data_IF_264624029298
#
_entry.id   IF_264624029298
#
_cell.length_a   1.000
_cell.length_b   1.000
_cell.length_c   1.000
_cell.angle_alpha   90.00
_cell.angle_beta   90.00
_cell.angle_gamma   90.00
#
_symmetry.space_group_name_H-M   'P 1'
#
loop_
_entity.id
_entity.type
_entity.pdbx_description
1 polymer ?
#
# COMPACT_ATOMS: atom_id res chain seq x y z
N UNK A 1 -10.54 9.01 6.22
CA UNK A 1 -10.06 7.71 6.04
C UNK A 1 -11.22 7.34 5.41
N UNK A 2 -10.33 6.72 4.24
CA UNK A 2 -11.25 6.34 3.12
C UNK A 2 -10.59 4.98 2.02
N UNK A 3 -11.16 4.00 1.63
CA UNK A 3 -10.59 3.47 0.61
C UNK A 3 -11.21 3.89 -0.91
N UNK A 4 -9.88 4.16 -1.50
CA UNK A 4 -9.88 4.70 -2.85
C UNK A 4 -9.77 4.04 -4.01
N UNK A 5 -10.52 3.66 -4.76
CA UNK A 5 -10.24 2.56 -5.81
C UNK A 5 -9.85 3.77 -6.75
N UNK A 6 -8.76 3.26 -7.77
CA UNK A 6 -8.85 3.67 -8.98
C UNK A 6 -8.50 2.43 -10.39
N UNK A 7 -9.46 3.13 -10.49
CA UNK A 7 -9.85 1.44 -11.53
C UNK A 7 -10.17 1.99 -13.90
N UNK A 8 -10.52 0.74 -14.27
CA UNK A 8 -10.43 1.54 -15.88
C UNK A 8 -9.53 0.03 -16.83
N UNK A 9 -9.91 0.44 -17.86
CA UNK A 9 -9.42 -0.75 -18.31
C UNK A 9 -7.47 -0.75 -18.76
N UNK A 10 -7.51 -1.78 -19.32
CA UNK A 10 -5.65 -1.81 -19.48
C UNK A 10 -5.14 -0.78 -20.51
N UNK A 11 -4.28 -0.16 -19.72
CA UNK A 11 -3.35 1.04 -20.44
C UNK A 11 -4.48 2.12 -20.26
N UNK A 12 -5.28 2.43 -19.72
CA UNK A 12 -5.82 3.67 -18.81
C UNK A 12 -5.09 4.66 -18.33
N UNK A 13 -3.40 4.10 -18.21
CA UNK A 13 -3.26 5.44 -17.53
C UNK A 13 -2.87 5.11 -15.84
N UNK A 14 -3.84 3.87 -14.93
CA UNK A 14 -3.51 4.00 -13.16
C UNK A 14 -2.20 3.80 -13.10
N UNK A 15 -1.11 2.84 -13.56
CA UNK A 15 0.03 3.00 -12.83
C UNK A 15 1.00 4.00 -12.98
N UNK A 16 0.65 4.58 -14.17
CA UNK A 16 0.94 6.01 -14.30
C UNK A 16 0.75 7.09 -13.26
N UNK A 17 -0.71 7.14 -13.01
CA UNK A 17 -1.12 7.98 -12.06
C UNK A 17 -0.40 7.61 -10.44
N UNK A 18 -0.09 6.33 -9.93
CA UNK A 18 0.52 6.00 -8.77
C UNK A 18 1.99 6.73 -9.28
N UNK A 19 2.85 6.67 -10.27
CA UNK A 19 4.41 6.87 -10.29
C UNK A 19 4.44 8.58 -10.26
N UNK A 20 3.19 8.65 -10.50
CA UNK A 20 3.32 10.70 -10.26
C UNK A 20 3.26 10.65 -8.87
N UNK A 21 2.31 10.09 -8.49
CA UNK A 21 1.89 10.42 -6.92
C UNK A 21 2.90 9.75 -5.83
N UNK A 22 3.90 8.99 -6.70
CA UNK A 22 4.82 8.86 -5.50
C UNK A 22 6.49 9.05 -6.13
N UNK A 23 6.15 9.83 -6.71
CA UNK A 23 7.52 10.46 -7.68
C UNK A 23 8.85 9.73 -8.44
N UNK A 24 8.25 8.38 -8.76
CA UNK A 24 8.85 8.14 -10.05
C UNK A 24 8.56 8.65 -10.96
N UNK A 25 7.64 8.89 -11.77
CA UNK A 25 7.46 10.07 -12.93
C UNK A 25 6.99 11.43 -12.40
N UNK A 26 7.87 12.90 -13.09
CA UNK A 26 7.70 13.74 -12.78
C UNK A 26 6.29 14.32 -13.68
N UNK A 27 5.62 14.54 -13.60
CA UNK A 27 4.41 15.26 -14.19
C UNK A 27 4.50 15.96 -14.95
N UNK A 28 4.32 16.44 -16.67
CA UNK A 28 4.80 17.50 -17.19
C UNK A 28 3.76 18.95 -16.85
N UNK A 29 2.62 18.86 -16.02
CA UNK A 29 2.09 19.53 -15.80
C UNK A 29 0.92 19.19 -14.56
N UNK A 30 0.13 20.75 -13.83
CA UNK A 30 -1.00 20.10 -12.91
C UNK A 30 0.21 20.34 -11.88
N UNK A 31 -0.48 20.03 -10.44
CA UNK A 31 -0.17 20.08 -9.11
C UNK A 31 -1.03 18.60 -8.28
N UNK A 32 0.30 18.35 -7.45
CA UNK A 32 -0.19 17.18 -6.51
C UNK A 32 -0.24 17.85 -5.21
N UNK A 33 -0.49 17.65 -4.13
CA UNK A 33 -0.54 18.18 -3.11
C UNK A 33 -1.44 17.27 -1.71
N UNK A 34 -0.51 17.07 -0.99
CA UNK A 34 -0.96 16.26 0.49
C UNK A 34 -0.73 17.50 1.32
N UNK A 35 -1.72 17.60 1.36
CA UNK A 35 -2.22 18.76 2.61
C UNK A 35 -2.08 19.66 2.14
N UNK A 36 -1.07 20.52 2.76
CA UNK A 36 -0.15 22.16 2.04
C UNK A 36 1.16 21.94 1.39
N UNK A 37 1.45 20.73 0.94
CA UNK A 37 2.69 20.46 0.25
C UNK A 37 2.60 20.17 -0.64
N UNK A 38 3.25 20.75 -2.00
CA UNK A 38 3.67 20.15 -3.21
C UNK A 38 4.29 18.76 -3.75
N UNK A 39 3.51 17.66 -3.88
CA UNK A 39 4.69 16.30 -4.05
C UNK A 39 5.51 16.33 -5.44
N UNK A 40 5.14 17.30 -6.43
CA UNK A 40 5.19 17.14 -7.50
C UNK A 40 6.90 17.47 -8.00
N UNK A 41 7.53 16.59 -8.42
CA UNK A 41 9.00 16.51 -8.70
C UNK A 41 9.75 16.64 -7.16
N UNK A 42 9.43 16.07 -6.53
CA UNK A 42 10.08 15.62 -5.17
C UNK A 42 10.50 14.24 -5.27
N UNK A 43 11.45 13.59 -4.84
CA UNK A 43 11.80 11.87 -4.85
C UNK A 43 11.37 11.49 -4.17
N UNK A 44 10.90 9.89 -4.26
CA UNK A 44 9.91 9.45 -4.14
C UNK A 44 10.57 8.91 -2.25
N UNK A 45 11.96 8.84 -1.94
CA UNK A 45 11.75 8.90 -0.87
C UNK A 45 11.75 9.86 0.18
N UNK A 46 11.63 11.09 -0.14
CA UNK A 46 11.10 12.15 0.66
C UNK A 46 9.37 12.21 0.05
N UNK A 47 8.60 11.86 -0.75
CA UNK A 47 7.00 11.26 -0.59
C UNK A 47 6.88 10.23 0.51
N UNK A 48 7.79 9.16 0.52
CA UNK A 48 7.65 8.07 1.67
C UNK A 48 7.38 8.86 2.85
N UNK A 49 8.87 9.69 3.44
CA UNK A 49 8.96 10.16 4.73
C UNK A 49 7.69 11.51 4.91
N UNK A 50 7.02 11.64 3.98
CA UNK A 50 5.53 12.63 4.07
C UNK A 50 4.34 11.45 4.54
N UNK A 51 4.83 10.65 4.28
CA UNK A 51 3.89 9.10 4.57
C UNK A 51 3.13 8.64 3.74
N UNK A 52 3.63 8.65 2.24
CA UNK A 52 2.63 8.03 1.18
C UNK A 52 3.59 7.13 0.91
N UNK A 53 2.92 5.86 1.16
CA UNK A 53 3.84 4.40 1.35
C UNK A 53 2.87 3.65 0.04
N UNK A 54 3.81 2.90 -0.78
CA UNK A 54 3.49 1.93 -2.00
C UNK A 54 3.75 0.75 -1.80
N UNK A 55 3.04 -0.19 -2.30
CA UNK A 55 3.22 -1.59 -2.40
C UNK A 55 3.59 -1.73 -3.96
N UNK A 56 3.78 -2.70 -4.48
CA UNK A 56 4.44 -2.64 -5.52
C UNK A 56 3.22 -4.15 -6.39
N UNK A 57 3.50 -4.20 -7.95
CA UNK A 57 2.69 -5.02 -8.56
C UNK A 57 3.35 -6.53 -7.87
N UNK A 58 4.73 -6.96 -7.82
CA UNK A 58 5.20 -7.73 -7.70
C UNK A 58 6.10 -7.48 -5.87
N UNK A 59 5.48 -8.84 -5.53
CA UNK A 59 6.27 -8.44 -3.90
C UNK A 59 7.76 -8.42 -4.03
N UNK A 60 8.00 -7.33 -3.14
CA UNK A 60 9.49 -6.78 -3.42
C UNK A 60 9.72 -7.05 -1.42
N UNK A 61 9.94 -7.99 -1.13
CA UNK A 61 10.40 -8.39 -0.07
C UNK A 61 12.07 -8.53 0.13
N UNK A 62 12.91 -8.63 1.14
CA UNK A 62 13.79 -9.07 1.43
C UNK A 62 14.11 -10.63 1.61
N UNK A 63 13.88 -11.47 0.61
CA UNK A 63 13.99 -12.52 0.89
C UNK A 63 14.76 -13.33 1.94
N UNK A 64 16.28 -13.22 1.56
CA UNK A 64 17.08 -13.43 2.32
C UNK A 64 16.76 -13.16 3.76
N UNK A 65 16.04 -12.30 4.19
CA UNK A 65 16.35 -12.13 5.62
C UNK A 65 14.54 -12.33 6.22
N UNK A 66 14.85 -12.38 7.38
CA UNK A 66 13.87 -13.23 8.20
C UNK A 66 12.14 -12.44 7.93
N UNK A 67 11.30 -13.04 8.44
CA UNK A 67 9.75 -12.40 8.47
C UNK A 67 9.92 -10.72 9.26
N UNK A 68 10.56 -10.91 10.24
CA UNK A 68 10.47 -9.99 11.34
C UNK A 68 11.79 -9.00 10.67
N UNK A 69 12.71 -9.27 10.63
CA UNK A 69 13.96 -8.59 9.93
C UNK A 69 13.08 -7.02 8.83
N UNK A 70 12.41 -7.82 7.87
CA UNK A 70 11.73 -6.69 6.99
C UNK A 70 11.16 -5.84 7.53
N UNK A 71 10.33 -5.96 8.58
CA UNK A 71 9.37 -5.15 9.71
C UNK A 71 10.16 -4.09 10.06
N UNK A 72 11.70 -4.57 10.78
CA UNK A 72 12.50 -3.95 11.15
C UNK A 72 13.21 -2.81 10.37
N UNK A 73 13.28 -3.28 9.39
CA UNK A 73 14.17 -2.64 8.22
C UNK A 73 13.38 -1.48 7.36
N UNK A 74 12.15 -1.66 7.45
CA UNK A 74 11.17 -0.44 7.46
C UNK A 74 10.87 0.47 8.36
N UNK A 75 11.04 0.44 9.52
CA UNK A 75 10.81 1.10 10.36
C UNK A 75 12.48 1.73 10.84
N UNK A 76 13.74 1.42 9.84
CA UNK A 76 14.77 1.82 10.22
C UNK A 76 14.83 3.54 10.15
N UNK A 77 14.27 3.93 8.89
CA UNK A 77 13.86 5.34 8.52
C UNK A 77 13.36 6.48 9.51
N UNK A 78 12.64 5.44 10.33
CA UNK A 78 11.79 6.37 11.35
C UNK A 78 12.65 6.26 12.95
N UNK A 79 13.60 5.47 12.91
CA UNK A 79 14.82 6.00 14.14
C UNK A 79 15.31 6.58 13.91
N UNK A 80 15.04 8.28 14.78
CA UNK A 80 15.73 9.62 15.12
C UNK A 80 17.72 9.37 15.99
N UNK A 81 17.65 7.84 15.80
CA UNK A 81 18.99 7.50 16.07
C UNK A 81 20.32 7.34 15.40
N UNK A 82 21.07 8.63 15.70
CA UNK A 82 22.48 8.80 14.50
C UNK A 82 23.51 7.67 15.11
N UNK A 83 24.08 7.34 13.94
CA UNK A 83 25.09 6.61 14.08
C UNK A 83 25.88 6.60 14.85
N UNK A 84 25.72 7.62 15.81
CA UNK A 84 26.61 7.32 16.97
C UNK A 84 25.82 7.02 18.33
N UNK A 85 24.54 7.13 18.15
CA UNK A 85 23.82 6.41 19.19
C UNK A 85 23.82 4.81 18.95
N UNK A 86 23.37 4.19 17.82
CA UNK A 86 24.00 3.12 17.45
C UNK A 86 25.46 2.49 17.64
N UNK A 87 26.03 3.05 17.51
CA UNK A 87 28.16 2.40 18.10
C UNK A 87 27.85 2.63 19.20
N UNK A 88 27.63 3.28 20.15
CA UNK A 88 27.88 3.25 21.47
C UNK A 88 26.36 2.52 22.38
N UNK A 89 25.67 1.94 21.79
CA UNK A 89 24.41 1.20 22.49
C UNK A 89 23.51 2.17 23.11
N UNK A 90 23.18 3.28 23.14
CA UNK A 90 22.80 3.89 23.99
C UNK A 90 21.46 3.41 25.11
N UNK A 91 20.81 4.02 26.00
CA UNK A 91 19.66 3.24 26.73
C UNK A 91 18.42 3.84 25.35
N UNK A 92 18.63 5.13 25.03
CA UNK A 92 17.51 5.77 24.38
C UNK A 92 17.35 4.55 22.90
N UNK A 93 18.57 4.25 22.30
CA UNK A 93 18.78 3.60 21.14
C UNK A 93 18.26 1.71 21.46
N UNK A 94 18.25 1.46 22.48
CA UNK A 94 17.62 0.22 22.53
C UNK A 94 16.33 0.07 23.08
N UNK A 95 15.91 1.33 24.22
CA UNK A 95 14.75 1.56 23.92
C UNK A 95 13.94 1.67 22.89
N UNK A 96 14.31 2.56 21.45
CA UNK A 96 13.96 2.53 20.31
C UNK A 96 13.97 1.36 18.94
N UNK A 97 14.72 0.80 19.49
CA UNK A 97 14.96 -0.68 19.12
C UNK A 97 13.63 -2.08 19.64
N UNK A 98 13.73 -1.94 20.89
CA UNK A 98 12.33 -2.87 21.79
C UNK A 98 10.77 -2.31 21.27
N UNK A 99 11.12 -1.28 21.04
CA UNK A 99 9.40 -0.46 20.65
C UNK A 99 9.70 -0.69 18.97
N UNK A 100 10.28 -1.02 18.31
CA UNK A 100 10.35 -1.15 16.94
C UNK A 100 10.44 -2.76 16.60
N UNK A 101 10.79 -3.44 17.48
CA UNK A 101 10.64 -4.95 17.79
C UNK A 101 8.90 -5.21 17.93
N UNK A 102 8.24 -4.84 19.20
CA UNK A 102 6.99 -4.65 19.83
C UNK A 102 6.08 -4.36 18.76
N UNK A 103 6.16 -3.38 17.82
CA UNK A 103 5.55 -2.96 17.32
C UNK A 103 5.49 -4.23 15.68
N UNK A 104 6.84 -4.45 15.33
CA UNK A 104 6.80 -5.47 14.45
C UNK A 104 6.15 -7.22 14.71
N UNK A 105 6.21 -7.31 15.81
CA UNK A 105 5.74 -8.27 16.56
C UNK A 105 3.96 -8.70 16.72
N UNK A 106 3.70 -7.16 16.85
CA UNK A 106 2.03 -6.95 17.19
C UNK A 106 1.50 -7.20 15.88
N UNK A 107 2.20 -6.25 14.26
CA UNK A 107 1.61 -6.79 13.29
C UNK A 107 1.72 -7.91 12.62
N UNK A 108 2.68 -8.77 12.81
CA UNK A 108 2.99 -10.13 12.54
C UNK A 108 1.73 -11.10 13.22
N UNK A 109 1.58 -10.69 14.53
CA UNK A 109 0.53 -11.58 15.45
C UNK A 109 -0.86 -10.92 14.91
N UNK A 110 -1.08 -9.76 14.49
CA UNK A 110 -1.84 -9.56 13.37
C UNK A 110 -2.89 -9.89 12.21
N UNK A 111 -1.52 -10.66 11.59
CA UNK A 111 -1.50 -10.95 9.93
C UNK A 111 -1.66 -12.94 10.48
N UNK A 112 -0.98 -13.12 11.53
CA UNK A 112 -0.91 -14.81 11.97
C UNK A 112 0.11 -15.53 11.67
N UNK A 113 0.82 -14.38 11.09
CA UNK A 113 2.79 -14.80 11.11
C UNK A 113 3.78 -14.50 12.46
N UNK A 114 3.20 -14.61 13.22
CA UNK A 114 4.52 -14.30 14.29
C UNK A 114 4.94 -15.51 14.60
N UNK A 115 4.49 -17.06 14.78
CA UNK A 115 4.89 -17.72 14.37
C UNK A 115 5.68 -17.96 13.21
N UNK A 116 6.15 -17.16 12.23
CA UNK A 116 6.74 -17.47 11.29
C UNK A 116 7.99 -16.13 11.51
N UNK A 117 8.19 -15.38 12.86
CA UNK A 117 8.93 -14.45 12.70
C UNK A 117 10.38 -14.45 12.60
N UNK A 118 11.22 -15.85 12.58
CA UNK A 118 12.45 -16.14 12.59
C UNK A 118 12.75 -16.88 11.01
N UNK A 119 11.66 -17.34 10.34
CA UNK A 119 11.28 -17.90 9.28
C UNK A 119 12.33 -16.54 7.94
N UNK A 120 12.65 -17.23 6.86
CA UNK A 120 12.82 -16.16 6.07
C UNK A 120 11.80 -16.17 5.13
N UNK A 121 11.90 -15.29 4.64
CA UNK A 121 10.59 -14.71 3.52
C UNK A 121 10.00 -14.96 2.85
N UNK A 122 11.36 -15.76 1.93
CA UNK A 122 11.06 -16.50 0.50
C UNK A 122 10.60 -17.78 1.27
N UNK A 123 10.30 -17.86 2.05
CA UNK A 123 10.00 -19.52 2.86
C UNK A 123 8.68 -19.38 2.89
N UNK A 124 7.95 -18.09 2.96
CA UNK A 124 6.58 -18.49 3.23
C UNK A 124 5.21 -18.53 1.69
N UNK A 125 4.37 -19.28 1.91
CA UNK A 125 3.42 -19.11 0.89
C UNK A 125 2.87 -17.44 0.29
N UNK A 126 2.62 -17.50 -0.50
CA UNK A 126 2.96 -16.26 -1.70
C UNK A 126 1.77 -15.10 -1.22
N UNK A 127 0.23 -15.67 -0.56
CA UNK A 127 -0.24 -15.18 0.15
C UNK A 127 0.51 -14.54 1.25
N UNK A 128 0.94 -15.00 1.80
CA UNK A 128 1.41 -14.73 3.37
C UNK A 128 2.50 -13.82 3.13
N UNK A 129 3.30 -13.65 2.12
CA UNK A 129 4.18 -12.74 1.46
C UNK A 129 3.74 -11.59 1.07
N UNK A 130 2.47 -11.73 0.72
CA UNK A 130 1.97 -9.99 0.03
C UNK A 130 1.15 -9.70 1.29
N UNK A 131 0.64 -10.45 2.30
CA UNK A 131 0.27 -9.86 3.45
C UNK A 131 1.38 -9.16 4.05
N UNK A 132 2.87 -9.84 4.35
CA UNK A 132 3.67 -9.61 5.12
C UNK A 132 4.02 -8.11 4.10
N UNK A 133 4.31 -7.90 2.74
CA UNK A 133 4.63 -6.52 2.00
C UNK A 133 3.56 -5.34 2.51
N UNK A 134 2.24 -5.24 3.07
CA UNK A 134 1.41 -4.63 3.05
C UNK A 134 1.87 -4.31 5.00
N UNK A 135 1.87 -5.13 5.60
CA UNK A 135 2.76 -4.81 6.67
C UNK A 135 3.63 -4.65 6.92
N UNK A 136 4.85 -4.34 6.05
CA UNK A 136 6.07 -4.07 6.15
C UNK A 136 5.67 -2.10 5.56
N UNK A 137 4.54 -1.98 5.12
CA UNK A 137 4.50 -0.66 4.56
C UNK A 137 3.67 -0.15 6.07
N UNK A 138 3.08 -0.72 6.16
CA UNK A 138 1.99 -0.15 7.67
C UNK A 138 3.27 -0.09 9.44
N UNK A 139 4.31 -0.57 9.20
CA UNK A 139 4.65 -0.31 10.80
C UNK A 139 5.50 0.71 10.68
N UNK A 140 5.42 1.83 9.37
CA UNK A 140 6.21 2.86 8.82
C UNK A 140 4.77 4.13 9.25
N UNK A 141 3.48 3.10 9.77
CA UNK A 141 2.79 4.74 9.90
C UNK A 141 2.13 5.40 8.74
N UNK A 142 2.14 5.02 7.35
CA UNK A 142 1.47 5.87 6.72
C UNK A 142 0.26 6.39 6.65
N UNK A 143 0.29 8.05 6.29
CA UNK A 143 -1.01 8.49 6.16
C UNK A 143 -2.19 8.22 4.99
N UNK A 144 -0.99 7.79 3.70
CA UNK A 144 -1.14 6.88 2.38
C UNK A 144 -0.97 5.52 2.25
N UNK A 145 -1.99 4.86 2.25
CA UNK A 145 -0.72 3.48 1.79
C UNK A 145 -1.56 3.19 -0.08
N UNK A 146 -0.86 3.03 -0.48
CA UNK A 146 -1.13 2.77 -2.05
C UNK A 146 -0.43 1.63 -1.92
N UNK A 147 -1.81 0.47 -2.56
CA UNK A 147 -2.05 -0.81 -3.12
C UNK A 147 -2.10 -1.25 -4.60
N UNK A 148 -1.47 -1.69 -5.38
CA UNK A 148 -0.99 -1.73 -6.91
C UNK A 148 -1.09 -3.58 -7.03
N UNK A 149 -2.47 -3.51 -7.49
CA UNK A 149 -3.36 -5.05 -7.67
C UNK A 149 -2.67 -5.69 -6.67
N UNK A 150 -3.10 -5.51 -5.51
CA UNK A 150 -2.76 -6.85 -4.02
C UNK A 150 -2.89 -7.76 -4.27
N UNK A 151 -4.70 -8.04 -5.27
CA UNK A 151 -5.25 -9.66 -5.04
C UNK A 151 -4.55 -10.35 -5.94
N UNK A 152 -3.62 -9.70 -6.92
CA UNK A 152 -2.79 -10.75 -8.34
C UNK A 152 -2.44 -12.30 -7.97
N UNK A 153 -2.91 -13.03 -8.43
CA UNK A 153 -2.00 -14.14 -8.31
C UNK A 153 -2.41 -15.27 -6.93
N UNK A 154 -3.83 -14.24 -6.01
CA UNK A 154 -4.14 -14.94 -4.84
C UNK A 154 -5.29 -16.14 -5.24
N UNK A 155 -5.26 -16.72 -4.44
CA UNK A 155 -6.77 -17.61 -4.73
C UNK A 155 -7.73 -17.33 -3.56
N UNK A 156 -9.12 -17.61 -3.89
CA UNK A 156 -10.15 -16.53 -3.41
C UNK A 156 -10.38 -17.07 -1.95
N UNK A 157 -9.60 -17.77 -1.06
CA UNK A 157 -9.34 -17.67 0.64
C UNK A 157 -8.21 -16.91 0.71
N UNK A 158 -7.31 -16.68 0.12
CA UNK A 158 -6.51 -15.47 0.07
C UNK A 158 -6.48 -14.05 -0.05
N UNK A 159 -7.40 -14.31 -0.81
CA UNK A 159 -8.29 -12.99 -1.67
C UNK A 159 -9.13 -11.96 -0.60
N UNK A 160 -10.01 -13.16 0.04
CA UNK A 160 -10.95 -13.07 1.08
C UNK A 160 -9.85 -12.49 2.40
N UNK A 161 -9.16 -13.22 2.44
CA UNK A 161 -8.34 -12.62 3.94
C UNK A 161 -7.74 -11.28 4.01
N UNK A 162 -7.70 -11.02 2.30
CA UNK A 162 -6.57 -9.60 2.22
C UNK A 162 -7.75 -8.47 2.27
N UNK A 163 -9.07 -8.86 1.65
CA UNK A 163 -10.23 -8.31 1.69
C UNK A 163 -10.33 -7.61 3.22
N UNK A 164 -10.53 -8.40 4.31
CA UNK A 164 -10.58 -8.25 5.25
C UNK A 164 -9.46 -7.72 6.07
N UNK A 165 -8.27 -7.92 5.78
CA UNK A 165 -6.99 -7.04 6.46
C UNK A 165 -7.24 -5.70 5.72
N UNK A 166 -7.75 -5.41 4.53
CA UNK A 166 -7.62 -4.07 3.82
C UNK A 166 -8.16 -3.30 4.52
N UNK A 167 -9.79 -3.90 5.13
CA UNK A 167 -11.07 -3.20 5.88
C UNK A 167 -10.51 -2.40 7.18
N UNK A 168 -9.96 -3.62 7.88
CA UNK A 168 -9.46 -3.65 9.41
C UNK A 168 -8.34 -2.36 9.32
N UNK A 169 -7.22 -2.46 8.39
CA UNK A 169 -6.56 -1.32 7.69
C UNK A 169 -7.58 0.25 8.23
N UNK A 170 -7.97 0.54 7.27
CA UNK A 170 -8.97 1.90 7.14
C UNK A 170 -9.81 1.76 8.30
N UNK A 171 -10.46 1.18 9.08
CA UNK A 171 -11.46 0.63 10.48
C UNK A 171 -10.19 1.31 11.56
N UNK A 172 -9.27 0.66 11.82
CA UNK A 172 -8.48 0.30 12.50
C UNK A 172 -7.27 1.41 12.86
N UNK A 173 -6.85 2.05 11.46
CA UNK A 173 -5.46 2.90 11.22
C UNK A 173 -6.26 4.45 11.03
N UNK A 174 -5.36 5.16 10.84
CA UNK A 174 -5.64 6.76 10.96
C UNK A 174 -4.92 7.00 8.97
N UNK A 175 -4.95 5.57 8.36
CA UNK A 175 -4.60 5.77 6.87
C UNK A 175 -5.40 5.84 5.27
N UNK A 176 -5.44 6.67 5.07
CA UNK A 176 -6.07 6.59 3.56
C UNK A 176 -5.38 5.71 2.75
N UNK A 177 -6.49 4.63 1.74
CA UNK A 177 -5.91 3.57 1.29
C UNK A 177 -6.53 3.78 -0.02
N UNK A 178 -5.19 3.92 -1.20
CA UNK A 178 -5.11 4.04 -2.26
C UNK A 178 -4.84 2.79 -3.25
N UNK A 179 -6.41 2.31 -4.03
CA UNK A 179 -6.16 0.58 -4.54
C UNK A 179 -6.32 0.84 -6.22
N UNK A 180 -4.99 0.40 -6.77
CA UNK A 180 -5.57 -0.21 -8.20
C UNK A 180 -5.85 -1.22 -8.11
N UNK A 181 -6.99 -1.68 -8.52
CA UNK A 181 -7.38 -3.32 -8.73
C UNK A 181 -8.46 -3.36 -10.06
N UNK A 182 -8.32 -4.52 -10.55
CA UNK A 182 -9.06 -5.39 -11.98
C UNK A 182 -10.31 -6.35 -11.20
N UNK A 183 -10.16 -6.66 -9.67
CA UNK A 183 -11.32 -7.83 -9.46
C UNK A 183 -12.00 -6.84 -9.02
N UNK A 184 -13.57 -6.33 -9.84
CA UNK A 184 -14.66 -5.99 -9.50
C UNK A 184 -15.29 -6.19 -8.20
N UNK A 185 -15.14 -7.64 -7.64
CA UNK A 185 -15.71 -7.72 -6.72
C UNK A 185 -15.24 -7.34 -5.31
N UNK A 186 -13.62 -7.19 -5.46
CA UNK A 186 -13.30 -6.83 -4.52
C UNK A 186 -13.60 -4.91 -3.95
N UNK A 187 -13.10 -4.56 -5.36
CA UNK A 187 -13.06 -3.19 -5.72
C UNK A 187 -15.41 -2.52 -5.34
N UNK A 188 -15.64 -3.53 -5.43
CA UNK A 188 -16.94 -2.90 -5.17
C UNK A 188 -17.28 -3.22 -3.86
N UNK A 189 -16.83 -4.27 -3.25
CA UNK A 189 -17.03 -4.46 -2.07
C UNK A 189 -16.31 -4.08 -0.60
N UNK A 190 -15.17 -3.19 -1.03
CA UNK A 190 -14.31 -2.92 0.05
C UNK A 190 -14.41 -0.99 0.10
N UNK A 191 -14.33 -0.44 -1.31
CA UNK A 191 -14.49 1.13 -1.55
C UNK A 191 -15.45 1.85 -1.23
N UNK A 192 -14.94 2.84 -0.39
CA UNK A 192 -15.74 4.13 -0.72
C UNK A 192 -16.20 4.64 -1.74
N UNK A 193 -15.01 5.13 -2.49
CA UNK A 193 -15.06 6.02 -3.28
C UNK A 193 -13.73 5.26 -4.82
N UNK A 194 -15.02 5.21 -6.07
CA UNK A 194 -14.03 4.93 -7.28
C UNK A 194 -13.86 5.82 -7.96
N UNK A 195 -12.86 6.31 -8.47
CA UNK A 195 -12.38 6.92 -9.89
C UNK A 195 -12.08 5.67 -10.81
N UNK A 196 -12.72 6.25 -12.23
CA UNK A 196 -12.64 5.17 -13.29
C UNK A 196 -11.59 6.78 -14.18
N UNK A 197 -10.65 5.75 -15.29
CA UNK A 197 -9.97 6.52 -15.37
C UNK A 197 -10.10 5.90 -17.13
N UNK A 198 -10.26 6.35 -18.78
CA UNK A 198 -9.87 5.57 -19.53
C UNK A 198 -8.92 6.25 -20.82
N UNK A 199 -8.26 6.14 -21.39
CA UNK A 199 -7.06 6.55 -22.17
C UNK A 199 -6.35 7.54 -21.74
N UNK A 200 -6.19 7.43 -20.11
CA UNK A 200 -5.23 8.85 -19.49
C UNK A 200 -6.08 9.77 -19.25
N UNK A 201 -7.51 9.27 -19.43
CA UNK A 201 -8.89 10.63 -19.06
C UNK A 201 -9.42 10.01 -18.10
N UNK A 202 -9.86 10.91 -17.12
CA UNK A 202 -11.24 10.42 -16.01
C UNK A 202 -12.53 10.56 -16.45
N UNK A 203 -12.92 9.42 -16.22
CA UNK A 203 -13.81 8.96 -17.04
C UNK A 203 -15.62 9.51 -16.23
N UNK A 204 -15.39 8.97 -14.60
CA UNK A 204 -16.58 8.76 -13.85
C UNK A 204 -15.44 8.72 -12.74
N UNK A 205 -16.22 9.29 -11.27
CA UNK A 205 -16.28 8.78 -9.38
C UNK A 205 -17.24 9.20 -8.94
N UNK A 206 -17.55 8.53 -8.25
CA UNK A 206 -18.58 8.12 -7.25
C UNK A 206 -18.36 6.64 -6.09
N UNK A 207 -19.42 6.47 -5.97
CA UNK A 207 -19.66 5.76 -5.26
C UNK A 207 -19.66 4.32 -5.55
N UNK A 208 -19.64 2.96 -4.98
CA UNK A 208 -19.86 1.78 -6.19
C UNK A 208 -20.92 1.77 -6.64
N UNK A 209 -22.06 1.78 -6.32
CA UNK A 209 -23.58 1.99 -6.22
C UNK A 209 -23.65 2.88 -7.92
N UNK A 210 -23.23 4.38 -7.78
CA UNK A 210 -23.09 5.24 -8.82
C UNK A 210 -22.49 4.39 -10.13
N UNK A 211 -21.81 4.18 -9.86
CA UNK A 211 -20.06 3.24 -11.07
C UNK A 211 -20.79 2.11 -11.63
N UNK A 212 -21.17 1.14 -10.48
CA UNK A 212 -21.91 -0.13 -11.38
C UNK A 212 -22.94 0.46 -12.11
N UNK A 213 -23.78 1.12 -11.97
CA UNK A 213 -24.74 2.04 -13.04
C UNK A 213 -24.74 2.81 -13.93
N UNK A 214 -23.15 3.52 -14.24
CA UNK A 214 -22.71 4.33 -15.22
C UNK A 214 -22.67 3.98 -16.58
N UNK A 215 -23.52 4.31 -17.25
CA UNK A 215 -23.24 3.33 -19.17
C UNK A 215 -21.96 3.57 -19.56
N UNK A 216 -21.37 4.76 -18.93
CA UNK A 216 -19.79 5.61 -19.45
C UNK A 216 -18.88 3.78 -18.95
N UNK A 217 -18.62 4.03 -17.87
CA UNK A 217 -18.01 3.12 -17.48
C UNK A 217 -18.28 1.60 -17.82
N UNK A 218 -19.36 1.29 -17.96
CA UNK A 218 -19.78 -0.04 -18.48
C UNK A 218 -19.59 -0.24 -19.91
N UNK A 219 -19.63 0.74 -20.58
CA UNK A 219 -19.29 1.08 -22.30
C UNK A 219 -18.12 0.56 -22.28
N UNK A 220 -16.77 1.46 -21.23
CA UNK A 220 -15.56 1.24 -21.36
C UNK A 220 -14.85 0.20 -21.45
N UNK A 221 -15.72 -0.85 -20.34
CA UNK A 221 -15.09 -2.19 -19.97
C UNK A 221 -15.77 -3.67 -21.19
N UNK A 222 -16.94 -3.27 -21.94
CA UNK A 222 -17.30 -3.87 -22.53
C UNK A 222 -16.93 -3.98 -23.83
N UNK A 223 -16.37 -2.50 -24.38
CA UNK A 223 -15.69 -2.76 -25.75
C UNK A 223 -17.28 -1.48 -26.47
N UNK A 224 -17.09 -0.28 -26.97
CA UNK A 224 -17.77 0.34 -28.05
C UNK A 224 -18.50 -1.37 -29.14
N UNK A 225 -19.21 -1.80 -28.87
CA UNK A 225 -20.01 -2.89 -29.62
C UNK A 225 -20.22 -2.39 -31.40
#
# INVERSE_FOLDING_TARGET
KEIVSLIGPNGAGKTTVFNCLTGFYKPTGGTIMLRDQHLEGLPGQQIARMGVVRTFQHVRLFREMTVIENLLVAQHQQLKTGLFSGLLKTPAFRRAQDEALDRAATWLDRIGLLQHANRQASNLAYGDQRRLEIVRCMVTQPEILMLDEPAAGLNPKETKELDELIAELRDSHDTTILLIEHDMKLVMGISDRIYVVNQGTPLANGTPEEIRNNPDVIRAYLGEA
#
